data_IF_117703188231
#
_entry.id   IF_117703188231
#
_cell.length_a   1.000
_cell.length_b   1.000
_cell.length_c   1.000
_cell.angle_alpha   90.00
_cell.angle_beta   90.00
_cell.angle_gamma   90.00
#
_symmetry.space_group_name_H-M   'P 1'
#
loop_
_entity.id
_entity.type
_entity.pdbx_description
1 polymer ?
#
# COMPACT_ATOMS: atom_id res chain seq x y z
N UNK A 1 -15.70 -24.17 5.76
CA UNK A 1 -15.64 -24.91 3.88
C UNK A 1 -15.55 -23.42 3.29
N UNK A 2 -14.36 -23.51 2.92
CA UNK A 2 -13.56 -22.06 2.03
C UNK A 2 -13.77 -21.97 0.91
N UNK A 3 -14.91 -21.06 0.43
CA UNK A 3 -15.17 -20.89 -1.12
C UNK A 3 -13.76 -20.58 -1.70
N UNK A 4 -12.96 -21.40 -2.84
CA UNK A 4 -11.38 -21.39 -3.33
C UNK A 4 -12.06 -19.94 -4.19
N UNK A 5 -12.83 -19.27 -4.84
CA UNK A 5 -13.05 -18.15 -5.62
C UNK A 5 -13.12 -16.90 -4.59
N UNK A 6 -13.34 -17.02 -3.40
CA UNK A 6 -13.12 -15.73 -2.36
C UNK A 6 -11.32 -15.59 -1.88
N UNK A 7 -10.63 -16.89 -2.26
CA UNK A 7 -9.60 -16.71 -1.89
C UNK A 7 -8.96 -16.49 -2.75
N UNK A 8 -8.92 -16.77 -3.93
CA UNK A 8 -8.56 -16.05 -5.32
C UNK A 8 -9.11 -14.28 -5.36
N UNK A 9 -10.17 -14.19 -4.87
CA UNK A 9 -10.35 -12.77 -5.08
C UNK A 9 -9.41 -11.71 -4.33
N UNK A 10 -9.10 -12.59 -3.20
CA UNK A 10 -8.28 -11.50 -2.36
C UNK A 10 -7.09 -11.40 -2.61
N UNK A 11 -6.60 -12.64 -3.12
CA UNK A 11 -5.02 -13.02 -3.86
C UNK A 11 -5.01 -12.29 -4.72
N UNK A 12 -5.46 -12.06 -6.24
CA UNK A 12 -5.71 -11.28 -6.87
C UNK A 12 -5.75 -9.70 -7.14
N UNK A 13 -6.79 -9.57 -5.83
CA UNK A 13 -7.06 -7.79 -5.77
C UNK A 13 -5.39 -7.32 -4.53
N UNK A 14 -5.01 -7.88 -3.73
CA UNK A 14 -3.89 -7.84 -3.18
C UNK A 14 -2.52 -8.32 -4.18
N UNK A 15 -2.75 -9.01 -5.29
CA UNK A 15 -1.28 -8.63 -6.59
C UNK A 15 -1.79 -7.44 -7.25
N UNK A 16 -3.10 -7.36 -7.60
CA UNK A 16 -2.77 -5.21 -8.22
C UNK A 16 -2.06 -4.55 -7.25
N UNK A 17 -2.71 -4.24 -5.92
CA UNK A 17 -1.97 -3.31 -5.01
C UNK A 17 -0.64 -3.49 -4.94
N UNK A 18 0.07 -4.74 -4.62
CA UNK A 18 1.22 -5.28 -4.84
C UNK A 18 1.79 -4.70 -6.01
N UNK A 19 1.34 -4.94 -7.05
CA UNK A 19 1.93 -4.66 -8.08
C UNK A 19 1.80 -2.67 -8.57
N UNK A 20 1.16 -2.29 -8.03
CA UNK A 20 1.12 -0.43 -7.87
C UNK A 20 2.15 -0.18 -7.03
N UNK A 21 2.14 -0.74 -5.78
CA UNK A 21 3.18 0.09 -4.58
C UNK A 21 4.49 -0.74 -5.54
N UNK A 22 4.73 -1.72 -6.09
CA UNK A 22 6.14 -1.90 -6.69
C UNK A 22 6.05 -0.68 -8.28
N UNK A 23 5.51 -0.48 -8.82
CA UNK A 23 5.12 0.29 -9.52
C UNK A 23 5.88 1.27 -9.15
N UNK A 24 5.32 2.15 -7.77
CA UNK A 24 5.78 3.35 -7.30
C UNK A 24 7.49 3.03 -7.06
N UNK A 25 7.85 1.99 -6.11
CA UNK A 25 9.30 1.75 -5.58
C UNK A 25 9.94 2.03 -7.20
N UNK A 26 10.18 1.05 -8.36
CA UNK A 26 10.57 0.78 -9.37
C UNK A 26 10.45 2.62 -10.62
N UNK A 27 9.69 3.70 -10.44
CA UNK A 27 9.49 4.90 -10.52
C UNK A 27 10.26 5.69 -9.89
N UNK A 28 10.05 5.61 -8.69
CA UNK A 28 11.41 6.15 -7.59
C UNK A 28 12.66 5.56 -8.18
N UNK A 29 12.92 4.22 -7.97
CA UNK A 29 14.40 3.66 -8.82
C UNK A 29 14.84 4.61 -10.26
N UNK A 30 14.01 4.64 -10.97
CA UNK A 30 14.32 5.09 -12.57
C UNK A 30 14.78 6.87 -12.28
N UNK A 31 13.53 7.64 -11.69
CA UNK A 31 14.25 8.74 -11.57
C UNK A 31 14.98 8.67 -10.80
N UNK A 32 16.13 7.98 -9.94
CA UNK A 32 17.06 8.17 -9.35
C UNK A 32 18.24 7.66 -9.99
N UNK A 33 17.84 6.95 -10.76
CA UNK A 33 19.30 6.46 -11.60
C UNK A 33 19.35 6.69 -12.79
N UNK A 34 18.26 6.86 -13.27
CA UNK A 34 17.46 7.80 -15.11
C UNK A 34 16.87 8.60 -15.28
N UNK A 35 16.70 10.11 -14.56
CA UNK A 35 15.86 10.74 -14.53
C UNK A 35 14.61 10.86 -15.79
N UNK A 36 14.02 10.81 -15.87
CA UNK A 36 12.94 10.79 -17.57
C UNK A 36 11.80 12.13 -17.10
N UNK A 37 11.42 12.98 -17.90
CA UNK A 37 10.32 13.83 -18.22
C UNK A 37 9.48 13.44 -17.99
N UNK A 38 9.02 12.10 -17.74
CA UNK A 38 7.72 11.60 -17.93
C UNK A 38 6.95 11.59 -16.67
N UNK A 39 7.75 10.96 -15.62
CA UNK A 39 7.50 11.03 -14.77
C UNK A 39 7.69 11.82 -13.38
N UNK A 40 7.19 12.71 -12.54
CA UNK A 40 7.12 13.59 -11.70
C UNK A 40 8.97 13.39 -11.09
N UNK A 41 9.23 14.60 -10.78
CA UNK A 41 10.26 15.19 -10.01
C UNK A 41 10.08 14.32 -9.16
N UNK A 42 12.17 13.83 -9.07
CA UNK A 42 12.41 12.96 -7.45
C UNK A 42 11.97 13.61 -6.05
N UNK A 43 11.69 14.76 -5.94
CA UNK A 43 11.59 15.64 -4.54
C UNK A 43 9.70 15.26 -4.26
N UNK A 44 9.12 14.65 -5.77
CA UNK A 44 7.99 14.80 -5.37
C UNK A 44 7.41 13.40 -5.39
N UNK A 45 8.35 12.30 -5.15
CA UNK A 45 8.29 10.73 -4.73
C UNK A 45 8.41 10.61 -3.35
N UNK A 46 9.19 11.41 -2.31
CA UNK A 46 9.34 10.86 -1.01
C UNK A 46 8.79 12.62 -0.14
N UNK A 47 7.45 11.88 0.65
CA UNK A 47 7.03 12.57 1.15
C UNK A 47 7.22 13.01 2.28
N UNK A 48 8.57 11.83 3.13
CA UNK A 48 9.31 12.10 4.14
C UNK A 48 10.80 12.56 4.03
N UNK A 49 11.06 13.25 5.00
CA UNK A 49 12.15 13.85 5.32
C UNK A 49 13.60 12.41 5.81
N UNK A 50 12.94 11.38 5.15
CA UNK A 50 14.04 10.20 5.67
C UNK A 50 15.56 9.80 4.75
N UNK A 51 15.74 9.23 4.93
CA UNK A 51 17.17 9.06 3.70
C UNK A 51 16.68 7.98 2.87
N UNK A 52 16.77 7.93 2.13
CA UNK A 52 16.48 7.04 0.78
C UNK A 52 16.77 5.85 0.89
N UNK A 53 17.76 4.81 1.56
CA UNK A 53 17.99 3.62 1.98
C UNK A 53 17.17 3.04 2.81
N UNK A 54 16.51 3.98 3.77
CA UNK A 54 15.64 3.76 5.35
C UNK A 54 14.40 3.27 4.00
N UNK A 55 14.08 4.63 3.38
CA UNK A 55 12.59 4.53 2.78
C UNK A 55 12.57 3.31 1.72
N UNK A 56 13.88 3.03 1.28
CA UNK A 56 13.53 1.74 -0.02
C UNK A 56 13.76 0.71 0.69
N UNK A 57 14.53 0.58 1.69
CA UNK A 57 14.57 -0.83 3.06
C UNK A 57 13.06 -0.97 3.07
N UNK A 58 12.23 0.13 3.84
CA UNK A 58 10.74 -0.38 4.34
C UNK A 58 9.87 -0.54 3.44
N UNK A 59 10.10 -0.50 2.23
CA UNK A 59 9.06 -0.78 1.08
C UNK A 59 9.40 -2.26 0.23
N UNK A 60 10.64 -2.26 0.31
CA UNK A 60 11.30 -3.86 -0.26
C UNK A 60 10.69 -5.15 0.82
N UNK A 61 10.69 -4.65 1.90
CA UNK A 61 10.23 -5.41 3.31
C UNK A 61 8.54 -5.52 2.89
N UNK A 62 7.83 -4.59 3.16
CA UNK A 62 6.50 -4.15 2.28
C UNK A 62 6.33 -4.91 1.26
N UNK A 63 6.82 -4.87 0.13
CA UNK A 63 6.56 -6.04 -1.06
C UNK A 63 6.85 -7.58 -0.95
N UNK A 64 8.09 -7.90 0.06
CA UNK A 64 8.14 -9.20 0.59
C UNK A 64 7.26 -9.85 1.11
N UNK A 65 6.71 -9.14 2.03
CA UNK A 65 5.44 -9.76 3.15
C UNK A 65 4.32 -9.90 2.65
N UNK A 66 3.77 -8.66 2.16
CA UNK A 66 2.74 -8.91 1.02
C UNK A 66 2.55 -9.94 0.07
N UNK A 67 4.08 -10.13 -0.62
CA UNK A 67 4.03 -11.46 -1.45
C UNK A 67 3.55 -12.72 -0.60
N UNK A 68 4.79 -12.78 0.47
CA UNK A 68 4.55 -14.23 0.95
C UNK A 68 2.82 -13.95 1.40
N UNK A 69 2.66 -13.46 2.22
CA UNK A 69 0.69 -13.54 2.57
C UNK A 69 0.19 -13.48 1.48
N UNK A 70 0.04 -12.77 -0.02
CA UNK A 70 -0.65 -13.24 -1.05
C UNK A 70 -0.67 -14.95 -1.63
N UNK A 71 0.70 -15.15 -1.68
CA UNK A 71 1.32 -16.44 -1.85
C UNK A 71 0.29 -17.57 -1.15
N UNK A 72 0.69 -17.67 0.21
CA UNK A 72 0.22 -18.28 1.39
C UNK A 72 -1.60 -18.10 0.83
N UNK A 73 -2.06 -16.90 0.97
CA UNK A 73 -3.70 -17.07 0.42
C UNK A 73 -4.12 -17.83 -0.69
N UNK A 74 -3.19 -17.95 -1.40
CA UNK A 74 -3.31 -18.08 -2.86
C UNK A 74 -3.26 -20.15 -2.53
N UNK A 75 -2.24 -20.18 -1.70
CA UNK A 75 -1.80 -21.86 -1.44
C UNK A 75 -3.15 -22.12 -0.69
N UNK A 76 -3.90 -21.20 0.04
CA UNK A 76 -4.76 -21.76 0.92
C UNK A 76 -3.94 -21.82 2.68
N UNK A 77 -2.56 -21.47 2.54
CA UNK A 77 -2.10 -21.91 4.08
C UNK A 77 -2.00 -20.42 4.53
N UNK A 78 -2.44 -19.40 4.78
CA UNK A 78 -2.63 -18.52 5.42
C UNK A 78 -4.06 -19.39 6.42
N UNK A 79 -3.82 -19.70 7.63
CA UNK A 79 -4.77 -19.54 8.76
C UNK A 79 -5.92 -17.94 9.28
N UNK A 80 -6.56 -17.75 8.90
CA UNK A 80 -7.30 -16.63 9.37
C UNK A 80 -7.70 -16.04 10.68
N UNK A 81 -7.31 -15.23 10.96
CA UNK A 81 -7.40 -14.92 12.99
C UNK A 81 -7.55 -13.48 13.04
N UNK A 82 -9.27 -13.76 13.61
CA UNK A 82 -10.42 -12.56 13.90
C UNK A 82 -10.13 -11.52 14.54
N UNK A 83 -9.29 -11.81 15.22
CA UNK A 83 -7.89 -11.11 16.18
C UNK A 83 -7.58 -9.83 15.25
N UNK A 84 -6.25 -10.41 14.97
CA UNK A 84 -5.72 -9.87 13.75
C UNK A 84 -6.81 -8.83 12.59
N UNK A 85 -7.38 -9.64 12.11
CA UNK A 85 -8.73 -8.77 11.39
C UNK A 85 -8.87 -7.68 11.46
N UNK A 86 -9.54 -7.56 12.64
CA UNK A 86 -9.95 -6.77 13.24
C UNK A 86 -9.28 -5.82 13.43
N UNK A 87 -7.67 -5.79 13.82
CA UNK A 87 -6.48 -4.34 13.89
C UNK A 87 -6.25 -4.64 13.15
N UNK A 88 -5.97 -4.93 12.32
CA UNK A 88 -5.37 -4.44 10.79
C UNK A 88 -6.40 -3.98 10.26
N UNK A 89 -8.14 -4.34 9.89
CA UNK A 89 -9.10 -3.43 9.07
C UNK A 89 -9.11 -1.91 10.10
N UNK A 90 -9.04 -2.22 11.35
CA UNK A 90 -9.15 -0.46 12.51
C UNK A 90 -8.11 0.60 11.71
N UNK A 91 -6.48 -0.27 11.76
CA UNK A 91 -5.43 0.33 11.15
C UNK A 91 -5.51 1.03 9.90
N UNK A 92 -5.99 -0.10 9.18
CA UNK A 92 -6.36 0.59 7.55
C UNK A 92 -7.41 2.02 7.37
N UNK A 93 -8.45 1.59 7.80
CA UNK A 93 -9.81 2.45 7.82
C UNK A 93 -8.67 3.64 8.15
N UNK A 94 -8.34 3.46 9.50
CA UNK A 94 -7.74 5.15 10.08
C UNK A 94 -6.78 5.60 9.10
N UNK A 95 -5.49 4.76 8.89
CA UNK A 95 -5.29 5.39 7.87
C UNK A 95 -5.48 5.42 6.46
N UNK A 96 -6.33 4.76 5.86
CA UNK A 96 -7.18 5.36 4.59
C UNK A 96 -7.51 6.54 4.72
N UNK A 97 -8.30 6.90 5.83
CA UNK A 97 -9.30 8.34 6.09
C UNK A 97 -8.14 9.81 5.89
N UNK A 98 -6.84 8.96 7.04
CA UNK A 98 -6.09 10.15 7.16
C UNK A 98 -4.73 10.67 5.70
N UNK A 99 -5.06 9.52 4.63
CA UNK A 99 -4.68 9.26 3.64
C UNK A 99 -5.22 10.20 2.20
N UNK A 100 -6.73 9.78 2.80
CA UNK A 100 -7.58 10.63 1.67
C UNK A 100 -7.63 12.10 1.99
N UNK A 101 -7.48 12.45 3.22
CA UNK A 101 -8.35 13.68 3.78
C UNK A 101 -6.89 14.35 3.42
N UNK A 102 -5.46 13.79 3.33
CA UNK A 102 -3.87 14.33 3.29
C UNK A 102 -4.03 15.33 1.43
N UNK A 103 -4.80 14.16 0.67
CA UNK A 103 -4.73 14.36 -1.07
C UNK A 103 -5.73 15.03 -1.06
N UNK A 104 -7.20 14.93 -0.79
CA UNK A 104 -8.05 16.00 -1.16
C UNK A 104 -7.34 17.20 -0.47
N UNK A 105 -7.06 17.64 1.15
CA UNK A 105 -6.84 18.82 1.02
C UNK A 105 -5.83 19.33 0.34
N UNK A 106 -4.97 18.42 -0.04
CA UNK A 106 -3.54 18.58 -0.84
C UNK A 106 -3.79 19.15 -2.62
N UNK A 107 -4.88 18.38 -2.92
CA UNK A 107 -5.04 19.15 -4.36
C UNK A 107 -6.02 20.12 -4.26
N UNK A 108 -6.94 20.77 -3.25
CA UNK A 108 -7.78 22.01 -2.54
C UNK A 108 -7.01 23.27 -2.67
N UNK A 109 -6.62 22.84 -0.86
CA UNK A 109 -6.77 24.07 -0.13
C UNK A 109 -5.43 24.30 0.47
N UNK A 110 -4.90 23.04 0.31
CA UNK A 110 -3.56 23.18 1.66
C UNK A 110 -2.43 22.70 0.18
N UNK A 111 -2.64 22.93 -1.20
CA UNK A 111 -1.55 22.69 -1.69
C UNK A 111 -0.23 23.35 -1.63
N UNK A 112 -0.02 24.70 -0.77
CA UNK A 112 0.73 25.85 -0.61
C UNK A 112 1.78 24.72 0.77
N UNK A 113 1.00 23.81 1.22
CA UNK A 113 2.12 23.14 2.23
C UNK A 113 2.82 22.49 1.55
N UNK A 114 4.00 21.93 2.16
CA UNK A 114 4.98 20.91 2.07
C UNK A 114 4.37 19.50 2.32
N UNK A 115 3.76 19.25 3.51
CA UNK A 115 3.18 18.18 3.52
C UNK A 115 2.21 17.61 2.58
N UNK A 116 1.24 18.49 2.45
CA UNK A 116 0.39 18.30 1.18
C UNK A 116 0.42 18.30 -0.09
N UNK A 117 1.42 18.60 -0.07
CA UNK A 117 1.80 19.45 -1.93
C UNK A 117 2.49 18.41 -2.25
N UNK A 118 2.54 16.42 -1.48
CA UNK A 118 3.24 15.83 -2.39
C UNK A 118 1.89 14.88 -2.48
N UNK A 119 1.30 14.37 -3.54
CA UNK A 119 -0.11 13.87 -4.12
C UNK A 119 0.47 12.88 -4.23
N UNK A 120 1.82 12.22 -5.00
CA UNK A 120 2.16 10.77 -5.04
C UNK A 120 2.77 9.93 -4.25
N UNK A 121 3.13 10.30 -3.11
CA UNK A 121 3.15 9.71 -1.44
C UNK A 121 1.82 9.21 -0.94
N UNK A 122 0.86 10.01 -0.98
CA UNK A 122 -0.47 10.28 -0.61
C UNK A 122 -1.31 9.07 -1.06
N UNK A 123 -1.21 8.89 -2.85
CA UNK A 123 -1.94 8.05 -3.54
C UNK A 123 -1.29 6.67 -3.38
N UNK A 124 0.29 6.09 -3.33
CA UNK A 124 1.16 4.87 -2.52
C UNK A 124 0.56 4.72 -1.38
N UNK A 125 0.25 5.50 -0.26
CA UNK A 125 -0.22 4.88 1.57
C UNK A 125 -1.82 4.63 0.93
N UNK A 126 -2.41 5.38 -0.05
CA UNK A 126 -4.00 4.81 -0.39
C UNK A 126 -3.66 3.40 -0.80
N UNK A 127 -2.89 3.10 -2.02
CA UNK A 127 -2.78 1.63 -2.43
C UNK A 127 -2.00 0.74 -1.11
N UNK A 128 -1.44 1.33 0.27
CA UNK A 128 -0.59 0.46 1.14
C UNK A 128 -2.02 0.32 2.00
N UNK A 129 -2.42 1.36 2.05
CA UNK A 129 -3.88 0.66 3.10
C UNK A 129 -4.91 0.04 3.01
N UNK A 130 -5.06 -0.10 1.04
CA UNK A 130 -5.48 -0.99 0.32
C UNK A 130 -5.28 -2.51 0.71
N UNK A 131 -4.03 -2.86 0.86
CA UNK A 131 -3.50 -3.88 0.86
C UNK A 131 -3.71 -4.59 2.63
N UNK A 132 -3.21 -3.43 3.17
CA UNK A 132 -4.28 -3.73 4.99
C UNK A 132 -5.04 -3.99 5.19
N UNK A 133 -6.20 -3.29 4.24
CA UNK A 133 -7.54 -3.32 4.48
C UNK A 133 -7.98 -4.81 4.08
N UNK A 134 -7.76 -4.78 2.60
CA UNK A 134 -7.69 -6.39 2.31
C UNK A 134 -7.37 -7.74 2.80
N UNK A 135 -6.17 -7.42 3.53
CA UNK A 135 -6.01 -8.46 4.91
C UNK A 135 -6.95 -8.49 6.24
N UNK A 136 -7.08 -7.36 6.38
CA UNK A 136 -7.77 -7.44 7.48
C UNK A 136 -9.15 -8.05 7.25
N UNK A 137 -9.88 -7.51 6.20
CA UNK A 137 -10.96 -8.49 5.38
C UNK A 137 -10.98 -9.35 5.27
N UNK A 138 -9.82 -9.82 4.87
CA UNK A 138 -10.06 -11.70 4.77
C UNK A 138 -9.62 -11.75 5.95
N UNK A 139 -8.86 -11.86 7.29
CA UNK A 139 -8.98 -12.13 8.41
C UNK A 139 -10.17 -12.38 9.04
N UNK A 140 -10.71 -11.53 9.01
CA UNK A 140 -12.25 -11.47 9.35
C UNK A 140 -13.37 -12.23 8.87
N UNK A 141 -13.55 -12.41 7.94
CA UNK A 141 -14.19 -12.84 6.97
C UNK A 141 -14.44 -14.57 6.58
N UNK A 142 -13.18 -14.78 6.50
CA UNK A 142 -12.25 -16.30 6.27
C UNK A 142 -12.26 -17.02 7.24
N UNK A 143 -13.41 -17.79 7.61
CA UNK A 143 -13.27 -18.50 8.92
C UNK A 143 -12.89 -19.78 8.52
N UNK A 144 -12.29 -20.64 10.00
CA UNK A 144 -11.73 -22.37 9.24
C UNK A 144 -12.98 -22.94 9.14
#
# INVERSE_FOLDING_TARGET
MYHRSDRRRYAFLLSILLAMFSLRVIGQLIQITSPVDFLPLLESWQGSDLPYTVLLSSQLVIIVLVTILAFRIHAGSLIPRRRLGKILWMFGILYFVIMFARLILGVTVLADYPWFAKPVPAIFHLVLSGMVLTLGHYHCHQQP
#
